data_IF_993062599088
#
_entry.id   IF_993062599088
#
_cell.length_a   1.000
_cell.length_b   1.000
_cell.length_c   1.000
_cell.angle_alpha   90.00
_cell.angle_beta   90.00
_cell.angle_gamma   90.00
#
_symmetry.space_group_name_H-M   'P 1'
#
loop_
_entity.id
_entity.type
_entity.pdbx_description
1 polymer ?
#
# COMPACT_ATOMS: atom_id res chain seq x y z
N UNK A 1 -12.76 17.81 -6.38
CA UNK A 1 -13.17 16.43 -5.94
C UNK A 1 -13.58 16.02 -7.50
N UNK A 2 -12.89 14.80 -7.87
CA UNK A 2 -13.06 14.60 -9.21
C UNK A 2 -13.22 13.00 -9.39
N UNK A 3 -13.39 12.16 -10.45
CA UNK A 3 -13.85 10.69 -10.33
C UNK A 3 -13.61 10.43 -12.10
N UNK A 4 -12.94 8.94 -11.91
CA UNK A 4 -12.60 8.67 -13.16
C UNK A 4 -12.88 7.13 -13.13
N UNK A 5 -13.44 6.64 -14.47
CA UNK A 5 -13.52 5.36 -14.87
C UNK A 5 -12.52 4.89 -15.24
N UNK A 6 -11.65 3.69 -14.61
CA UNK A 6 -10.69 3.06 -15.32
C UNK A 6 -10.86 1.30 -15.68
N UNK A 7 -10.70 1.32 -16.76
CA UNK A 7 -10.37 -0.59 -17.42
C UNK A 7 -9.51 -0.92 -16.77
N UNK A 8 -8.91 -2.12 -16.50
CA UNK A 8 -7.87 -2.65 -16.19
C UNK A 8 -7.67 -4.22 -17.46
N UNK A 9 -6.70 -4.31 -17.54
CA UNK A 9 -6.45 -6.00 -18.68
C UNK A 9 -6.83 -6.74 -18.08
N UNK A 10 -7.61 -7.65 -18.11
CA UNK A 10 -7.92 -9.34 -17.32
C UNK A 10 -6.51 -9.87 -17.65
N UNK A 11 -6.22 -11.06 -17.27
CA UNK A 11 -6.86 -11.63 -15.64
C UNK A 11 -6.59 -10.64 -14.44
N UNK A 12 -7.19 -9.91 -13.45
CA UNK A 12 -7.22 -8.89 -12.28
C UNK A 12 -8.39 -9.30 -10.85
N UNK A 13 -7.45 -9.56 -10.11
CA UNK A 13 -8.23 -10.00 -8.83
C UNK A 13 -8.19 -9.28 -8.16
N UNK A 14 -9.22 -8.08 -7.99
CA UNK A 14 -9.33 -7.09 -6.83
C UNK A 14 -9.14 -7.40 -5.49
N UNK A 15 -10.39 -8.58 -5.28
CA UNK A 15 -10.71 -9.30 -3.86
C UNK A 15 -9.45 -9.68 -3.06
N UNK A 16 -8.44 -10.22 -3.54
CA UNK A 16 -7.12 -10.23 -3.25
C UNK A 16 -5.78 -9.73 -2.74
N UNK A 17 -6.15 -8.70 -3.93
CA UNK A 17 -5.14 -7.26 -3.29
C UNK A 17 -6.13 -6.85 -1.85
N UNK A 18 -7.71 -6.45 -2.01
CA UNK A 18 -7.86 -6.10 -0.68
C UNK A 18 -7.78 -7.06 0.36
N UNK A 19 -7.45 -9.00 0.40
CA UNK A 19 -7.22 -9.26 1.18
C UNK A 19 -6.19 -9.22 1.81
N UNK A 20 -4.91 -9.07 0.45
CA UNK A 20 -3.48 -8.79 0.82
C UNK A 20 -3.17 -7.01 2.35
N UNK A 21 -3.99 -5.93 1.63
CA UNK A 21 -4.02 -5.31 1.61
C UNK A 21 -4.23 -5.33 3.31
N UNK A 22 -5.63 -5.78 3.64
CA UNK A 22 -6.20 -5.99 5.01
C UNK A 22 -5.27 -6.70 6.39
N UNK A 23 -4.24 -7.51 5.84
CA UNK A 23 -3.48 -7.98 6.67
C UNK A 23 -2.57 -6.51 7.17
N UNK A 24 -2.47 -5.45 6.83
CA UNK A 24 -1.90 -4.13 7.78
C UNK A 24 -2.62 -3.23 7.95
N UNK A 25 -3.11 -3.07 9.37
CA UNK A 25 -4.22 -2.54 10.20
C UNK A 25 -4.05 -0.73 9.69
N UNK A 26 -2.90 -0.30 9.58
CA UNK A 26 -3.22 0.98 8.57
C UNK A 26 -3.77 1.22 7.39
N UNK A 27 -4.21 0.26 6.52
CA UNK A 27 -4.77 0.27 5.18
C UNK A 27 -6.08 0.18 5.41
N UNK A 28 -6.98 1.23 5.11
CA UNK A 28 -8.29 1.71 4.89
C UNK A 28 -8.77 0.82 3.99
N UNK A 29 -9.24 -0.37 4.25
CA UNK A 29 -10.26 -1.41 3.27
C UNK A 29 -11.24 -1.66 3.69
N UNK A 30 -11.87 -1.52 2.63
CA UNK A 30 -13.50 -1.98 3.06
C UNK A 30 -13.77 -3.41 1.86
N UNK A 31 -13.80 -4.79 2.42
CA UNK A 31 -14.01 -5.50 1.55
C UNK A 31 -15.62 -5.98 1.03
N UNK A 32 -16.65 -5.46 1.72
CA UNK A 32 -18.08 -5.55 1.60
C UNK A 32 -18.12 -4.65 0.11
N UNK A 33 -17.39 -3.26 0.35
CA UNK A 33 -17.59 -2.55 -0.59
C UNK A 33 -17.17 -2.26 -1.97
N UNK A 34 -16.07 -3.31 -1.38
CA UNK A 34 -14.92 -3.86 -2.53
C UNK A 34 -14.00 -2.62 -2.68
N UNK A 35 -13.68 -1.66 -1.89
CA UNK A 35 -12.79 -0.52 -1.85
C UNK A 35 -11.76 -0.26 -0.93
N UNK A 36 -10.83 0.34 -1.42
CA UNK A 36 -9.79 1.07 -0.71
C UNK A 36 -9.64 2.24 -0.89
N UNK A 37 -8.74 3.15 0.88
CA UNK A 37 -8.88 4.16 0.44
C UNK A 37 -7.18 5.00 0.67
N UNK A 38 -6.58 5.22 -0.36
CA UNK A 38 -5.03 5.40 -0.34
C UNK A 38 -4.40 6.31 0.01
N UNK A 39 -3.57 6.67 1.36
CA UNK A 39 -3.13 8.31 1.50
C UNK A 39 -1.73 8.11 0.72
N UNK A 40 -1.56 9.23 -0.11
CA UNK A 40 -0.55 9.37 -1.06
C UNK A 40 -0.02 11.20 -0.61
N UNK A 41 1.20 11.52 -0.48
CA UNK A 41 1.62 12.65 -0.69
C UNK A 41 1.88 13.11 -1.98
N UNK A 42 1.80 14.01 -2.48
CA UNK A 42 1.83 14.72 -3.50
C UNK A 42 3.26 15.37 -3.48
N UNK A 43 3.60 16.37 -4.67
CA UNK A 43 5.23 16.85 -4.81
C UNK A 43 5.37 17.85 -3.79
N UNK A 44 4.27 18.40 -3.51
CA UNK A 44 4.08 19.41 -2.06
C UNK A 44 4.35 19.25 -0.75
N UNK A 45 4.08 17.76 -0.51
CA UNK A 45 4.27 17.37 0.34
C UNK A 45 2.78 16.96 1.55
N UNK A 46 1.55 17.51 0.59
CA UNK A 46 0.72 17.31 0.98
C UNK A 46 -0.34 15.87 0.59
N UNK A 47 -1.21 15.71 1.95
CA UNK A 47 -1.71 14.12 1.73
C UNK A 47 -3.24 14.32 1.09
N UNK A 48 -2.99 13.58 0.41
CA UNK A 48 -4.22 13.06 -0.90
C UNK A 48 -4.78 11.98 -0.65
N UNK A 49 -5.87 11.39 -0.43
CA UNK A 49 -6.77 10.32 -0.51
C UNK A 49 -7.36 9.97 -1.66
N UNK A 50 -7.18 9.36 -1.93
CA UNK A 50 -7.63 8.68 -3.14
C UNK A 50 -8.51 7.21 -3.20
N UNK A 51 -9.83 7.05 -3.50
CA UNK A 51 -10.57 6.14 -3.36
C UNK A 51 -10.31 5.34 -4.38
N UNK A 52 -10.11 4.16 -4.06
CA UNK A 52 -10.24 3.09 -5.43
C UNK A 52 -11.68 1.74 -5.05
N UNK A 53 -12.33 2.02 -5.97
CA UNK A 53 -13.93 1.22 -5.37
C UNK A 53 -13.54 0.14 -6.96
N UNK A 54 -14.07 -0.67 -6.84
CA UNK A 54 -14.06 -1.94 -7.44
C UNK A 54 -15.65 -1.69 -8.25
N UNK A 55 -16.09 -1.78 -9.40
CA UNK A 55 -17.21 -1.64 -9.99
C UNK A 55 -17.81 -2.99 -10.52
N UNK A 56 -18.77 -3.36 -10.11
CA UNK A 56 -19.66 -4.69 -10.62
C UNK A 56 -19.03 -5.75 -9.71
N UNK A 57 -19.05 -7.03 -10.86
CA UNK A 57 -18.51 -8.22 -9.31
C UNK A 57 -17.15 -8.86 -10.28
N UNK A 58 -16.77 -9.65 -9.69
CA UNK A 58 -15.29 -10.13 -9.28
C UNK A 58 -14.92 -10.80 -10.58
N UNK A 59 -15.31 -10.80 -12.03
CA UNK A 59 -15.07 -10.35 -13.04
C UNK A 59 -15.32 -9.30 -13.90
N UNK A 60 -15.30 -8.17 -13.46
CA UNK A 60 -15.19 -6.94 -14.48
C UNK A 60 -14.17 -5.99 -13.56
N UNK A 61 -13.53 -5.96 -14.29
CA UNK A 61 -12.21 -5.10 -13.96
C UNK A 61 -12.09 -3.54 -14.37
N UNK A 62 -12.81 -2.64 -13.91
CA UNK A 62 -13.48 -1.64 -13.91
C UNK A 62 -13.47 -1.11 -12.50
N UNK A 63 -12.47 -0.10 -12.38
CA UNK A 63 -12.82 1.12 -11.25
C UNK A 63 -12.99 1.96 -11.33
N UNK A 64 -13.76 2.53 -10.00
CA UNK A 64 -14.38 4.11 -9.82
C UNK A 64 -13.18 4.71 -8.60
N UNK A 65 -12.18 5.46 -9.63
CA UNK A 65 -10.96 5.99 -8.46
C UNK A 65 -11.69 7.76 -8.49
N UNK A 66 -11.38 8.33 -7.17
CA UNK A 66 -11.76 9.36 -6.88
C UNK A 66 -10.88 10.01 -5.87
N UNK A 67 -10.73 11.40 -5.85
CA UNK A 67 -9.74 12.12 -5.02
C UNK A 67 -10.33 13.74 -4.67
N UNK A 68 -9.64 14.25 -4.54
CA UNK A 68 -9.81 15.94 -4.25
C UNK A 68 -9.17 16.57 -5.06
N UNK A 69 -7.46 16.20 -4.99
CA UNK A 69 -6.82 17.20 -5.45
C UNK A 69 -5.58 16.39 -6.90
N UNK A 70 -5.03 16.83 -7.26
CA UNK A 70 -3.75 16.31 -8.39
C UNK A 70 -4.66 15.55 -9.16
N UNK A 71 -5.34 14.95 -9.55
CA UNK A 71 -5.82 14.08 -10.33
C UNK A 71 -4.99 13.45 -11.71
N UNK A 72 -4.12 14.39 -11.71
CA UNK A 72 -3.24 13.30 -13.05
C UNK A 72 -1.73 12.12 -12.27
N UNK A 73 -1.41 13.32 -11.19
CA UNK A 73 -0.26 12.73 -9.99
C UNK A 73 -1.12 11.38 -9.49
N UNK A 74 -2.27 11.63 -8.74
CA UNK A 74 -3.00 10.65 -7.96
C UNK A 74 -3.16 9.29 -9.50
N UNK A 75 -3.36 9.55 -9.67
CA UNK A 75 -3.72 8.36 -11.05
C UNK A 75 -2.68 7.64 -11.25
N UNK A 76 -1.06 8.62 -11.38
CA UNK A 76 -0.35 7.66 -12.09
C UNK A 76 0.18 7.31 -10.82
N UNK A 77 0.03 7.46 -9.28
CA UNK A 77 0.10 6.52 -7.98
C UNK A 77 -0.93 5.40 -8.02
N UNK A 78 -2.16 5.47 -8.64
CA UNK A 78 -2.87 4.62 -8.18
C UNK A 78 -2.23 3.48 -9.14
N UNK A 79 -2.24 3.69 -10.53
CA UNK A 79 -1.74 2.56 -11.75
C UNK A 79 -0.82 2.15 -11.36
N UNK A 80 0.91 2.63 -10.66
CA UNK A 80 1.78 2.26 -9.99
C UNK A 80 1.69 1.56 -8.55
N UNK A 81 0.88 1.71 -7.80
CA UNK A 81 0.44 1.14 -6.72
C UNK A 81 -0.15 -0.16 -6.91
N UNK A 82 -1.36 -0.19 -7.43
CA UNK A 82 -2.35 -1.78 -8.14
C UNK A 82 -1.71 -2.21 -9.42
N UNK A 83 -0.46 -1.99 -10.06
CA UNK A 83 0.30 -2.58 -11.65
C UNK A 83 -0.68 -2.63 -12.26
N UNK A 84 -1.82 -1.27 -12.78
CA UNK A 84 -3.02 -1.79 -13.85
C UNK A 84 -2.21 -1.08 -15.29
N UNK A 85 -0.79 -1.03 -15.37
CA UNK A 85 -0.02 -0.82 -16.63
C UNK A 85 0.09 -2.49 -16.69
N UNK A 86 0.50 -3.00 -15.76
CA UNK A 86 0.85 -4.39 -16.29
C UNK A 86 0.09 -5.55 -16.45
N UNK A 87 0.66 -6.47 -17.60
CA UNK A 87 -0.40 -7.41 -18.44
C UNK A 87 0.03 -8.55 -17.70
N UNK A 88 -0.53 -8.87 -16.14
CA UNK A 88 -0.21 -9.98 -15.44
C UNK A 88 -0.35 -11.36 -16.38
N UNK A 89 -1.00 -11.58 -17.72
CA UNK A 89 -0.84 -12.76 -18.65
C UNK A 89 0.63 -13.09 -19.15
N UNK A 90 1.67 -11.75 -19.03
CA UNK A 90 2.61 -12.59 -19.61
C UNK A 90 3.94 -13.21 -18.56
N UNK A 91 3.17 -12.71 -16.96
CA UNK A 91 3.90 -13.93 -16.02
C UNK A 91 3.06 -15.16 -15.78
N UNK A 92 2.11 -15.17 -16.23
CA UNK A 92 1.38 -16.69 -16.48
C UNK A 92 2.11 -17.61 -17.59
N UNK A 93 2.00 -16.93 -18.77
CA UNK A 93 2.59 -17.50 -19.92
C UNK A 93 4.00 -18.21 -19.72
N UNK A 94 4.60 -16.75 -18.78
CA UNK A 94 6.37 -17.32 -18.68
C UNK A 94 6.11 -18.63 -18.00
N UNK A 95 5.77 -18.57 -16.80
CA UNK A 95 5.51 -20.04 -15.70
C UNK A 95 4.78 -20.88 -16.13
N UNK A 96 4.20 -20.69 -17.03
CA UNK A 96 2.89 -22.06 -17.85
C UNK A 96 3.99 -23.18 -18.07
N UNK A 97 5.37 -23.10 -18.02
CA UNK A 97 5.82 -24.59 -18.56
C UNK A 97 7.20 -24.85 -17.58
N UNK A 98 6.87 -24.15 -16.49
CA UNK A 98 8.18 -24.36 -15.21
C UNK A 98 7.37 -25.45 -14.09
N UNK A 99 8.14 -25.78 -13.37
CA UNK A 99 7.64 -26.77 -12.24
C UNK A 99 6.77 -25.58 -11.14
N UNK A 100 6.50 -24.27 -11.49
CA UNK A 100 6.00 -23.49 -10.35
C UNK A 100 4.40 -23.26 -11.61
N UNK A 101 3.77 -23.79 -12.34
CA UNK A 101 2.90 -23.31 -12.77
C UNK A 101 1.48 -23.30 -12.27
N UNK A 102 1.71 -24.45 -11.63
CA UNK A 102 0.36 -24.39 -10.94
C UNK A 102 0.58 -23.42 -9.80
N UNK A 103 1.06 -23.29 -8.88
CA UNK A 103 1.38 -21.55 -8.21
C UNK A 103 0.73 -20.31 -8.83
N UNK A 104 1.34 -19.85 -10.23
CA UNK A 104 0.62 -19.17 -10.84
C UNK A 104 -0.82 -18.92 -11.35
N UNK A 105 -1.34 -20.22 -11.63
CA UNK A 105 -2.63 -20.86 -12.49
C UNK A 105 -3.26 -20.55 -10.99
N UNK A 106 -3.16 -20.74 -9.50
CA UNK A 106 -3.69 -20.58 -8.60
C UNK A 106 -4.04 -19.19 -8.39
N UNK A 107 -2.85 -18.45 -8.26
CA UNK A 107 -2.57 -16.93 -8.22
C UNK A 107 -2.64 -16.27 -9.62
N UNK A 108 -3.31 -16.80 -10.69
CA UNK A 108 -3.87 -16.04 -11.90
C UNK A 108 -4.56 -14.57 -11.86
N UNK A 109 -4.39 -13.72 -12.17
CA UNK A 109 -4.44 -12.47 -12.10
C UNK A 109 -4.36 -11.59 -10.26
N UNK A 110 -3.63 -11.99 -9.61
CA UNK A 110 -3.52 -11.63 -8.34
C UNK A 110 -1.73 -10.41 -8.38
N UNK A 111 -2.26 -9.00 -8.64
CA UNK A 111 -0.95 -8.64 -8.99
C UNK A 111 0.06 -8.43 -7.16
N UNK A 112 1.17 -8.04 -7.35
CA UNK A 112 2.33 -7.53 -6.39
C UNK A 112 1.72 -6.50 -6.22
N UNK A 113 1.14 -5.98 -5.51
CA UNK A 113 0.54 -4.44 -5.03
C UNK A 113 2.21 -4.24 -4.57
N UNK A 114 2.07 -2.71 -4.74
CA UNK A 114 3.70 -1.63 -3.66
C UNK A 114 2.99 -1.22 -3.15
N UNK A 115 3.71 -1.02 -1.99
CA UNK A 115 3.78 -0.30 -0.61
C UNK A 115 3.09 1.49 -1.59
N UNK A 116 2.74 2.25 -0.94
CA UNK A 116 2.15 3.50 -1.13
C UNK A 116 3.27 4.50 -1.65
N UNK A 117 4.18 4.53 -1.00
CA UNK A 117 5.51 5.25 -1.41
C UNK A 117 6.57 4.42 -1.25
N UNK A 118 7.97 5.22 -1.85
CA UNK A 118 8.73 4.71 -1.58
C UNK A 118 9.97 4.47 0.05
N UNK A 119 9.15 5.75 0.58
CA UNK A 119 9.74 6.21 1.51
C UNK A 119 8.69 5.24 2.87
N UNK A 120 7.58 4.97 2.66
CA UNK A 120 6.98 4.20 3.21
C UNK A 120 7.36 2.40 3.37
N UNK A 121 7.54 2.41 2.62
CA UNK A 121 8.43 0.92 2.26
C UNK A 121 9.97 0.81 2.72
N UNK A 122 10.33 2.19 2.51
CA UNK A 122 11.64 1.91 3.35
C UNK A 122 11.61 1.91 4.82
N UNK A 123 10.51 2.72 5.35
CA UNK A 123 10.63 2.47 6.63
C UNK A 123 10.16 1.32 7.50
N UNK A 124 8.65 1.01 6.53
CA UNK A 124 8.05 -0.69 6.59
C UNK A 124 9.78 -1.47 6.49
N UNK A 125 10.06 -1.40 5.69
CA UNK A 125 11.31 -2.84 5.66
C UNK A 125 12.45 -2.52 6.78
N UNK A 126 12.84 -1.16 7.68
CA UNK A 126 13.36 -1.17 8.64
C UNK A 126 12.65 -1.81 9.94
N UNK A 127 11.83 -1.33 10.29
CA UNK A 127 11.12 -1.38 11.08
C UNK A 127 10.39 -3.43 11.48
N UNK A 128 10.42 -3.49 10.17
CA UNK A 128 9.82 -5.24 9.73
C UNK A 128 11.26 -6.40 9.99
N UNK A 129 12.15 -5.40 9.86
CA UNK A 129 13.77 -6.38 9.70
C UNK A 129 13.45 -7.33 10.99
N UNK A 130 13.96 -8.23 11.58
CA UNK A 130 14.37 -9.79 12.22
C UNK A 130 13.16 -9.89 12.97
N UNK A 131 11.43 -9.46 12.64
CA UNK A 131 10.43 -9.60 13.48
C UNK A 131 9.69 -10.61 12.66
N UNK A 132 8.77 -11.48 13.38
CA UNK A 132 7.72 -11.84 12.60
C UNK A 132 6.16 -10.97 12.41
N UNK A 133 5.78 -11.15 11.04
CA UNK A 133 4.92 -9.89 10.66
C UNK A 133 3.92 -9.72 11.74
N UNK A 134 3.65 -10.47 12.51
CA UNK A 134 2.52 -9.79 13.55
C UNK A 134 2.70 -8.94 14.29
N UNK A 135 3.92 -8.99 15.07
CA UNK A 135 4.18 -7.51 15.83
C UNK A 135 5.51 -6.98 15.22
N UNK A 136 6.00 -7.00 13.69
CA UNK A 136 6.15 -5.91 13.10
C UNK A 136 4.92 -4.70 12.41
N UNK A 137 3.81 -5.34 12.14
CA UNK A 137 2.21 -4.79 11.82
C UNK A 137 2.58 -3.83 13.25
N UNK A 138 2.34 -4.65 14.61
CA UNK A 138 1.81 -3.86 16.10
C UNK A 138 3.42 -2.65 15.64
N UNK A 139 4.47 -2.67 15.48
CA UNK A 139 5.14 -2.15 15.72
C UNK A 139 4.90 -0.72 14.82
N UNK A 140 4.72 -1.17 14.00
CA UNK A 140 4.55 -0.22 12.50
C UNK A 140 3.58 0.67 12.85
N UNK A 141 2.27 0.02 12.98
CA UNK A 141 1.36 0.87 13.82
C UNK A 141 1.29 1.87 15.08
N UNK A 142 2.00 1.20 16.07
CA UNK A 142 3.01 2.37 16.97
C UNK A 142 3.63 3.35 16.62
N UNK A 143 4.34 3.15 15.90
CA UNK A 143 5.36 4.03 15.18
C UNK A 143 4.58 5.20 14.26
N UNK A 144 3.51 4.83 14.09
CA UNK A 144 2.52 5.92 12.75
C UNK A 144 1.81 6.68 13.88
N UNK A 145 1.14 5.92 14.83
CA UNK A 145 0.40 6.66 15.82
C UNK A 145 0.84 7.50 16.35
N UNK A 146 2.24 7.27 16.67
CA UNK A 146 3.38 7.93 17.75
C UNK A 146 3.73 9.65 16.69
N UNK A 147 4.11 9.12 15.99
CA UNK A 147 4.63 10.21 14.68
C UNK A 147 4.32 10.71 13.44
N UNK A 148 3.34 9.42 12.98
CA UNK A 148 2.57 9.85 11.82
C UNK A 148 1.57 11.16 11.79
N UNK A 149 1.06 11.43 10.80
CA UNK A 149 -0.20 12.43 10.46
C UNK A 149 -1.50 11.49 10.08
N UNK A 150 -2.66 12.45 11.02
CA UNK A 150 -4.11 11.39 10.42
C UNK A 150 -4.74 12.67 9.17
N UNK A 151 -5.11 12.10 8.48
CA UNK A 151 -6.26 12.90 7.41
C UNK A 151 -7.05 12.03 7.08
N UNK A 152 -8.37 12.49 7.33
CA UNK A 152 -10.37 11.84 7.35
C UNK A 152 -9.69 10.84 7.62
N UNK A 153 -9.53 10.57 8.91
CA UNK A 153 -9.45 9.32 9.81
C UNK A 153 -8.40 8.27 9.76
N UNK A 154 -7.35 8.51 8.51
CA UNK A 154 -6.36 7.86 7.88
C UNK A 154 -5.18 7.94 8.19
N UNK A 155 -4.48 7.01 8.81
CA UNK A 155 -3.08 7.20 9.34
C UNK A 155 -2.14 7.00 7.95
N UNK A 156 -1.30 8.49 7.88
CA UNK A 156 -0.42 8.52 7.44
C UNK A 156 1.36 8.52 7.88
N UNK A 157 1.90 7.60 7.33
CA UNK A 157 3.51 7.51 7.96
C UNK A 157 4.13 9.29 8.53
N UNK A 158 4.98 9.26 9.05
CA UNK A 158 5.62 10.59 9.55
C UNK A 158 6.57 10.98 8.34
N UNK A 159 6.20 12.56 8.22
CA UNK A 159 7.43 12.68 7.43
C UNK A 159 8.84 12.55 7.70
N UNK A 160 9.75 12.41 6.91
CA UNK A 160 11.45 12.54 6.98
C UNK A 160 12.17 13.14 8.10
N UNK A 161 10.97 14.53 8.24
CA UNK A 161 11.73 15.44 9.06
C UNK A 161 11.17 15.53 10.80
N UNK A 162 9.90 14.53 10.64
CA UNK A 162 9.76 14.32 11.66
C UNK A 162 10.33 13.65 12.63
N UNK A 163 10.92 12.50 11.84
CA UNK A 163 11.88 11.22 12.43
C UNK A 163 13.08 11.92 12.47
N UNK A 164 13.42 13.01 11.60
CA UNK A 164 15.55 13.57 12.06
C UNK A 164 15.15 14.26 13.51
N UNK A 165 14.26 14.31 13.83
CA UNK A 165 13.96 15.27 14.76
C UNK A 165 13.80 14.44 16.14
N UNK A 166 13.74 13.08 16.12
CA UNK A 166 13.52 12.31 17.06
C UNK A 166 14.60 11.81 17.82
N UNK A 167 14.75 11.82 19.11
CA UNK A 167 15.89 11.06 20.08
C UNK A 167 15.72 9.71 20.07
N UNK A 168 16.95 9.17 19.96
CA UNK A 168 16.80 7.30 20.35
C UNK A 168 15.97 6.89 21.59
N UNK A 169 15.99 7.76 22.45
CA UNK A 169 14.61 7.41 23.55
C UNK A 169 13.13 7.11 22.92
N UNK A 170 12.65 8.12 21.81
CA UNK A 170 11.69 8.02 21.17
C UNK A 170 10.77 6.37 20.79
N UNK A 171 12.41 6.22 20.00
CA UNK A 171 12.07 4.67 19.06
C UNK A 171 11.86 3.93 20.35
N UNK A 172 13.06 3.83 21.76
CA UNK A 172 13.18 2.78 22.35
C UNK A 172 11.89 2.58 23.24
N UNK A 173 10.99 3.73 23.24
CA UNK A 173 9.96 3.60 24.19
C UNK A 173 8.95 2.80 23.59
N UNK A 174 9.13 2.86 21.88
CA UNK A 174 8.06 2.10 20.96
C UNK A 174 8.34 0.37 20.99
N UNK A 175 9.49 -0.26 21.48
CA UNK A 175 10.30 -0.94 21.84
C UNK A 175 10.85 -1.46 20.29
N UNK A 176 11.76 -0.33 19.76
CA UNK A 176 12.36 -0.24 18.34
C UNK A 176 14.26 -1.09 19.27
N UNK A 177 14.36 -2.32 18.77
CA UNK A 177 15.47 -2.60 18.99
C UNK A 177 16.60 -1.97 18.68
N UNK A 178 17.90 -1.65 19.41
CA UNK A 178 19.33 -0.81 19.65
C UNK A 178 19.66 -0.77 18.14
N UNK A 179 20.10 -1.45 17.13
CA UNK A 179 19.93 -1.58 16.22
C UNK A 179 19.33 -0.82 15.15
N UNK A 180 17.92 -0.35 15.12
CA UNK A 180 17.22 -0.16 14.12
C UNK A 180 17.15 1.30 14.82
N UNK A 181 17.66 1.64 16.13
CA UNK A 181 17.17 3.03 16.58
C UNK A 181 18.41 3.99 16.36
N UNK A 182 19.61 3.59 15.84
CA UNK A 182 21.04 4.04 15.46
C UNK A 182 20.85 4.66 14.01
N UNK A 183 19.82 4.66 13.31
CA UNK A 183 19.96 5.23 11.52
C UNK A 183 20.39 6.84 11.75
N UNK A 184 20.25 7.43 12.71
CA UNK A 184 20.59 9.12 12.88
C UNK A 184 21.27 9.88 12.96
N UNK A 185 22.86 9.10 12.44
CA UNK A 185 24.02 9.50 12.99
C UNK A 185 25.14 9.36 11.55
#
# INVERSE_FOLDING_TARGET
>A
MWKEKVSVTPPYHFDRVLDRLSLDPLNAVDREAREVRVPIRNQAGDVCIVKVQALGHAGEHEFLVSGETDQGEMMKEIKRIFQWENHLQHVLDHFSKTSLSAIFEEHAGTPLVLDYSVYNCMMKCIIHQQLNLSFAYTLTERFVHAFGEQKDGLWCYPKPETIAELDYQDLRDLQFSMRKSGIHH
#
